data_IF_843688168805
#
_entry.id   IF_843688168805
#
_cell.length_a   1.000
_cell.length_b   1.000
_cell.length_c   1.000
_cell.angle_alpha   90.00
_cell.angle_beta   90.00
_cell.angle_gamma   90.00
#
_symmetry.space_group_name_H-M   'P 1'
#
loop_
_entity.id
_entity.type
_entity.pdbx_description
1 polymer ?
#
# COMPACT_ATOMS: atom_id res chain seq x y z
N UNK A 1 1.77 -17.41 10.06
CA UNK A 1 3.17 -16.82 11.05
C UNK A 1 2.66 -15.65 11.71
N UNK A 2 1.70 -14.65 10.77
CA UNK A 2 1.61 -13.34 11.09
C UNK A 2 0.07 -13.53 11.67
N UNK A 3 -0.38 -14.43 12.65
CA UNK A 3 -1.91 -14.13 12.83
C UNK A 3 -1.31 -12.99 14.67
N UNK A 4 -2.71 -12.31 14.66
CA UNK A 4 -2.24 -11.08 15.93
C UNK A 4 -1.04 -10.42 15.81
N UNK A 5 -0.52 -10.13 14.87
CA UNK A 5 0.58 -9.57 14.48
C UNK A 5 0.77 -8.12 14.00
N UNK A 6 1.19 -7.19 14.96
CA UNK A 6 0.91 -5.74 14.46
C UNK A 6 2.28 -5.04 13.92
N UNK A 7 3.48 -5.33 13.86
CA UNK A 7 4.65 -5.10 13.80
C UNK A 7 5.38 -6.38 12.97
N UNK A 8 5.74 -6.06 11.80
CA UNK A 8 6.96 -7.45 11.46
C UNK A 8 8.27 -6.31 11.27
N UNK A 9 9.31 -7.15 12.22
CA UNK A 9 10.31 -6.49 12.10
C UNK A 9 11.56 -6.71 11.28
N UNK A 10 10.87 -7.82 10.15
CA UNK A 10 11.87 -8.15 8.78
C UNK A 10 10.86 -8.25 7.40
N UNK A 11 11.14 -8.77 6.49
CA UNK A 11 10.17 -8.75 5.53
C UNK A 11 8.21 -9.62 5.88
N UNK A 12 7.96 -9.01 5.01
CA UNK A 12 6.13 -9.20 5.07
C UNK A 12 5.95 -9.96 3.35
N UNK A 13 6.32 -11.24 3.27
CA UNK A 13 5.80 -11.89 2.08
C UNK A 13 4.97 -12.68 2.31
N UNK A 14 4.11 -12.30 1.28
CA UNK A 14 2.72 -13.13 0.75
C UNK A 14 2.69 -14.10 -0.31
N UNK A 15 2.93 -14.80 -0.28
CA UNK A 15 3.60 -15.95 -1.68
C UNK A 15 2.74 -17.16 -1.84
N UNK A 16 2.36 -17.97 -3.08
CA UNK A 16 1.71 -18.48 -3.20
C UNK A 16 0.14 -18.75 -2.35
N UNK A 17 -0.32 -17.83 -2.40
CA UNK A 17 -1.65 -18.51 -1.69
C UNK A 17 -2.83 -18.87 -2.69
N UNK A 18 -3.46 -19.81 -2.12
CA UNK A 18 -4.22 -20.64 -3.02
C UNK A 18 -5.50 -19.62 -3.28
N UNK A 19 -6.26 -19.67 -4.26
CA UNK A 19 -8.23 -19.31 -4.48
C UNK A 19 -9.03 -19.54 -2.64
N UNK A 20 -8.93 -19.96 -2.34
CA UNK A 20 -9.78 -20.15 -1.14
C UNK A 20 -9.07 -19.55 0.41
N UNK A 21 -7.78 -19.37 0.00
CA UNK A 21 -7.00 -19.17 1.26
C UNK A 21 -7.88 -17.57 1.89
N UNK A 22 -8.24 -17.56 3.42
CA UNK A 22 -8.35 -16.59 3.86
C UNK A 22 -7.24 -15.70 4.31
N UNK A 23 -7.22 -14.83 4.18
CA UNK A 23 -6.01 -13.52 4.55
C UNK A 23 -6.43 -12.33 5.74
N UNK A 24 -7.73 -12.57 5.94
CA UNK A 24 -7.95 -11.85 7.24
C UNK A 24 -6.77 -11.48 8.16
N UNK A 25 -6.25 -12.67 8.52
CA UNK A 25 -5.21 -12.52 9.87
C UNK A 25 -4.24 -11.19 9.11
N UNK A 26 -4.05 -10.84 7.97
CA UNK A 26 -2.97 -9.55 7.80
C UNK A 26 -3.08 -8.26 7.90
N UNK A 27 -4.63 -8.17 8.17
CA UNK A 27 -5.61 -7.43 8.56
C UNK A 27 -5.06 -6.23 9.90
N UNK A 28 -4.41 -6.86 10.72
CA UNK A 28 -3.85 -6.42 12.33
C UNK A 28 -2.23 -5.80 11.84
N UNK A 29 -1.60 -6.11 11.08
CA UNK A 29 -0.29 -5.79 10.45
C UNK A 29 -0.29 -4.49 10.35
N UNK A 30 0.31 -3.38 10.77
CA UNK A 30 0.55 -1.75 11.07
C UNK A 30 2.22 -1.35 10.45
N UNK A 31 2.88 -2.17 10.83
CA UNK A 31 4.48 -1.57 10.22
C UNK A 31 5.13 -2.71 9.53
N UNK A 32 5.73 -2.83 8.84
CA UNK A 32 7.22 -3.79 8.28
C UNK A 32 8.29 -3.00 8.60
N UNK A 33 9.20 -3.93 8.86
CA UNK A 33 10.73 -2.95 9.00
C UNK A 33 11.51 -3.03 7.97
N UNK A 34 11.34 -4.28 7.03
CA UNK A 34 11.80 -4.00 5.45
C UNK A 34 10.99 -4.48 4.16
N UNK A 35 10.82 -5.01 3.36
CA UNK A 35 9.79 -4.82 2.30
C UNK A 35 8.53 -5.75 2.74
N UNK A 36 7.62 -5.44 2.23
CA UNK A 36 6.52 -6.42 1.49
C UNK A 36 6.27 -6.95 0.02
N UNK A 37 6.51 -8.08 0.13
CA UNK A 37 6.29 -8.84 -0.98
C UNK A 37 5.09 -9.79 -1.69
N UNK A 38 4.17 -8.99 -2.52
CA UNK A 38 2.89 -10.21 -2.44
C UNK A 38 3.00 -10.71 -4.32
N UNK A 39 3.68 -11.81 -4.03
CA UNK A 39 3.84 -12.75 -5.10
C UNK A 39 3.33 -14.13 -5.41
N UNK A 40 2.84 -14.46 -6.76
CA UNK A 40 2.51 -15.62 -7.20
C UNK A 40 1.09 -16.28 -6.21
N UNK A 41 0.24 -14.87 -6.07
CA UNK A 41 -0.99 -15.45 -5.17
C UNK A 41 -2.26 -15.47 -6.09
N UNK A 42 -3.10 -16.27 -6.03
CA UNK A 42 -4.11 -16.87 -6.73
C UNK A 42 -5.18 -16.01 -6.02
N UNK A 43 -5.17 -15.94 -4.57
CA UNK A 43 -6.04 -15.50 -4.05
C UNK A 43 -6.86 -14.12 -4.04
N UNK A 44 -7.71 -13.90 -4.21
CA UNK A 44 -8.62 -12.31 -4.98
C UNK A 44 -8.60 -11.13 -3.75
N UNK A 45 -8.11 -11.38 -2.71
CA UNK A 45 -7.95 -10.36 -2.50
C UNK A 45 -6.83 -10.64 -1.33
N UNK A 46 -6.03 -9.44 -1.08
CA UNK A 46 -4.89 -9.09 -0.09
C UNK A 46 -5.47 -8.62 0.92
N UNK A 47 -5.25 -8.17 2.30
CA UNK A 47 -6.41 -7.20 3.07
C UNK A 47 -5.28 -7.35 4.20
N UNK A 48 -4.39 -5.67 3.80
CA UNK A 48 -3.43 -5.15 4.37
C UNK A 48 -3.96 -3.49 4.85
N UNK A 49 -5.31 -3.34 5.22
CA UNK A 49 -6.02 -2.41 5.26
C UNK A 49 -5.34 -1.56 6.49
N UNK A 50 -4.61 -2.19 7.47
CA UNK A 50 -4.27 -1.24 8.71
C UNK A 50 -2.69 -1.28 8.48
N UNK A 51 -2.21 -1.30 7.66
CA UNK A 51 -0.62 -1.47 7.31
C UNK A 51 -0.66 0.05 7.22
N UNK A 52 0.30 0.98 7.82
CA UNK A 52 0.82 2.34 7.23
C UNK A 52 2.08 2.49 7.15
N UNK A 53 2.96 1.60 7.82
CA UNK A 53 4.21 2.31 7.51
C UNK A 53 5.13 1.05 6.93
N UNK A 54 5.86 1.10 6.03
CA UNK A 54 7.23 0.07 5.34
C UNK A 54 8.70 0.89 5.24
N UNK A 55 8.88 0.51 6.45
CA UNK A 55 10.44 1.39 6.79
C UNK A 55 11.69 1.04 5.69
N UNK A 56 11.49 -0.25 4.98
CA UNK A 56 12.25 -0.43 3.89
C UNK A 56 14.38 -0.60 4.26
N UNK A 57 14.48 -0.99 5.75
CA UNK A 57 15.60 -1.55 6.15
C UNK A 57 16.41 -2.44 5.39
N UNK A 58 15.91 -3.35 4.61
CA UNK A 58 16.19 -4.44 3.65
C UNK A 58 15.58 -3.67 2.46
N UNK A 59 15.98 -3.95 1.41
CA UNK A 59 15.11 -3.67 -0.43
C UNK A 59 15.03 -5.43 -1.53
N UNK A 60 14.32 -5.11 -1.52
CA UNK A 60 14.01 -6.65 -2.49
C UNK A 60 15.02 -6.18 -3.60
N UNK A 61 16.06 -6.73 -4.29
CA UNK A 61 17.24 -6.57 -5.07
C UNK A 61 17.68 -4.94 -4.93
N UNK A 62 17.78 -4.89 -3.73
CA UNK A 62 18.42 -3.63 -3.54
C UNK A 62 17.54 -2.42 -3.65
N UNK A 63 16.07 -2.20 -4.08
CA UNK A 63 15.64 -1.09 -4.87
C UNK A 63 13.91 -1.17 -4.18
N UNK A 64 13.36 -2.03 -4.28
CA UNK A 64 11.98 -1.80 -3.58
C UNK A 64 11.60 -2.29 -2.69
N UNK A 65 10.95 -1.49 -1.59
CA UNK A 65 10.68 -1.38 -0.45
C UNK A 65 8.71 -2.36 -0.70
N UNK A 66 8.08 -1.79 -1.47
CA UNK A 66 6.46 -2.68 -1.92
C UNK A 66 6.59 -3.75 -3.66
N UNK A 67 6.03 -4.73 -3.22
CA UNK A 67 6.51 -6.05 -4.56
C UNK A 67 5.15 -6.04 -4.80
N UNK A 68 4.39 -5.72 -5.85
CA UNK A 68 3.15 -6.83 -6.38
C UNK A 68 3.52 -7.76 -7.33
N UNK A 69 3.54 -8.56 -7.78
CA UNK A 69 3.96 -9.57 -8.87
C UNK A 69 3.74 -10.67 -8.94
N UNK A 70 2.78 -11.24 -10.59
CA UNK A 70 2.60 -12.16 -10.82
C UNK A 70 1.50 -13.00 -9.93
N UNK A 71 0.87 -12.66 -9.45
CA UNK A 71 -0.69 -12.49 -8.64
C UNK A 71 -1.48 -13.22 -9.84
N UNK A 72 -1.56 -14.14 -10.27
CA UNK A 72 -2.54 -14.84 -11.02
C UNK A 72 -1.97 -16.46 -11.82
N UNK A 73 -3.13 -16.99 -11.93
CA UNK A 73 -2.83 -18.92 -12.45
C UNK A 73 -3.55 -18.67 -13.65
N UNK A 74 -2.30 -19.05 -14.61
CA UNK A 74 -3.14 -19.27 -15.78
C UNK A 74 -3.30 -20.75 -16.46
N UNK A 75 -4.39 -20.97 -16.95
CA UNK A 75 -4.24 -22.09 -18.46
C UNK A 75 -4.12 -21.58 -19.40
N UNK A 76 -3.38 -22.42 -19.63
CA UNK A 76 -3.03 -22.40 -21.73
C UNK A 76 -3.09 -21.29 -22.10
N UNK A 77 -4.39 -20.85 -22.30
CA UNK A 77 -5.06 -19.58 -22.80
C UNK A 77 -5.84 -18.21 -22.16
N UNK A 78 -6.39 -18.34 -20.61
CA UNK A 78 -7.05 -17.85 -19.97
C UNK A 78 -6.26 -17.35 -18.66
N UNK A 79 -6.58 -16.55 -18.00
CA UNK A 79 -6.49 -16.22 -16.82
C UNK A 79 -7.42 -16.82 -15.90
N UNK A 80 -7.53 -17.57 -14.94
CA UNK A 80 -8.07 -18.38 -14.03
C UNK A 80 -8.87 -17.67 -12.79
N UNK A 81 -7.77 -17.56 -12.27
CA UNK A 81 -7.68 -16.99 -11.01
C UNK A 81 -6.73 -15.81 -10.69
N UNK A 82 -6.49 -15.28 -9.42
CA UNK A 82 -5.69 -14.12 -9.16
C UNK A 82 -6.18 -12.62 -8.62
N UNK A 83 -4.80 -12.21 -7.80
CA UNK A 83 -5.36 -10.61 -6.97
C UNK A 83 -5.79 -10.16 -7.91
N UNK A 84 -6.84 -9.73 -7.40
CA UNK A 84 -7.77 -8.78 -7.89
C UNK A 84 -7.68 -7.17 -7.21
N UNK A 85 -7.32 -7.16 -6.11
CA UNK A 85 -7.70 -6.40 -5.04
C UNK A 85 -6.48 -6.33 -4.09
N UNK A 86 -5.25 -5.03 -3.88
CA UNK A 86 -4.66 -5.23 -2.71
C UNK A 86 -4.89 -4.44 -1.89
N UNK A 87 -5.48 -4.04 -0.95
CA UNK A 87 -5.94 -3.11 0.12
C UNK A 87 -5.15 -2.51 1.05
N UNK A 88 -4.34 -1.56 0.44
CA UNK A 88 -3.74 -0.63 1.44
C UNK A 88 -3.83 0.56 2.13
N UNK A 89 -5.56 0.44 2.18
CA UNK A 89 -6.18 1.70 2.71
C UNK A 89 -5.57 2.92 3.70
N UNK A 90 -5.06 2.18 4.90
CA UNK A 90 -3.96 3.00 5.92
C UNK A 90 -2.31 3.06 5.31
N UNK A 91 -1.92 2.72 4.25
CA UNK A 91 -0.93 3.04 3.65
C UNK A 91 -0.10 4.40 3.59
N UNK A 92 0.62 5.05 4.02
CA UNK A 92 0.77 6.50 4.03
C UNK A 92 2.19 6.35 3.86
N UNK A 93 3.37 5.99 4.42
CA UNK A 93 4.50 5.89 4.17
C UNK A 93 5.16 4.83 4.06
N UNK A 94 6.05 5.31 3.06
CA UNK A 94 7.29 4.28 2.49
C UNK A 94 8.50 4.99 3.25
N UNK A 95 9.18 4.51 3.58
CA UNK A 95 10.50 5.54 3.98
C UNK A 95 11.53 5.52 3.27
N UNK A 96 12.10 4.02 2.74
CA UNK A 96 13.36 3.50 2.07
C UNK A 96 12.99 2.70 0.98
N UNK A 97 13.17 2.86 -0.32
CA UNK A 97 13.13 2.02 -1.62
C UNK A 97 11.56 2.27 -2.50
N UNK A 98 11.60 2.08 -3.11
CA UNK A 98 10.89 2.02 -4.03
C UNK A 98 9.39 0.86 -4.15
N UNK A 99 8.54 0.82 -5.49
CA UNK A 99 7.77 0.27 -5.65
C UNK A 99 7.74 -0.47 -7.07
N UNK A 100 7.22 -1.49 -7.08
CA UNK A 100 7.45 -2.43 -8.56
C UNK A 100 5.91 -2.91 -8.53
N UNK A 101 5.17 -3.03 -9.56
CA UNK A 101 4.06 -3.38 -9.86
C UNK A 101 3.93 -3.94 -10.91
N UNK A 102 4.18 -5.50 -11.51
CA UNK A 102 4.35 -5.98 -12.76
C UNK A 102 3.70 -7.56 -12.77
N UNK A 103 3.22 -7.89 -14.12
CA UNK A 103 2.40 -9.20 -14.33
C UNK A 103 1.36 -9.48 -13.41
N UNK A 104 0.17 -8.52 -13.34
CA UNK A 104 -0.52 -9.06 -12.33
C UNK A 104 -2.14 -8.52 -13.34
N UNK A 105 -2.62 -9.45 -13.80
CA UNK A 105 -3.82 -9.53 -15.19
C UNK A 105 -4.73 -9.18 -14.53
N UNK A 106 -5.05 -9.44 -13.40
CA UNK A 106 -6.47 -8.93 -12.85
C UNK A 106 -6.41 -7.47 -11.58
N UNK A 107 -5.60 -7.23 -11.45
CA UNK A 107 -5.57 -6.18 -10.42
C UNK A 107 -6.09 -5.24 -10.86
N UNK A 108 -6.60 -4.38 -9.92
CA UNK A 108 -7.64 -2.90 -10.04
C UNK A 108 -6.87 -1.85 -8.79
N UNK A 109 -7.14 -0.57 -9.34
CA UNK A 109 -7.41 0.22 -8.84
C UNK A 109 -5.94 1.02 -8.73
N UNK A 110 -5.13 0.09 -8.56
CA UNK A 110 -3.50 0.76 -8.37
C UNK A 110 -2.90 1.84 -9.10
N UNK A 111 -3.53 1.76 -10.51
CA UNK A 111 -3.22 2.67 -10.70
C UNK A 111 -3.59 4.11 -10.87
N UNK A 112 -4.60 4.14 -9.74
CA UNK A 112 -5.00 5.77 -9.40
C UNK A 112 -4.34 6.53 -8.19
N UNK A 113 -3.35 5.77 -7.56
CA UNK A 113 -2.77 5.86 -6.23
C UNK A 113 -1.87 6.75 -6.43
N UNK A 114 -1.55 7.77 -5.77
CA UNK A 114 -0.73 8.90 -6.00
C UNK A 114 0.55 8.51 -4.81
N UNK A 115 1.68 7.92 -5.33
CA UNK A 115 2.61 7.01 -5.09
C UNK A 115 3.55 9.00 -4.17
N UNK A 116 3.73 9.37 -5.13
CA UNK A 116 4.67 10.78 -4.23
C UNK A 116 3.99 11.12 -2.76
N UNK A 117 2.36 10.96 -2.34
CA UNK A 117 1.99 10.96 -1.43
C UNK A 117 2.78 10.31 -0.20
N UNK A 118 3.21 8.91 -0.87
CA UNK A 118 3.42 7.64 0.21
C UNK A 118 4.88 7.69 0.62
N UNK A 119 5.78 7.89 -0.62
CA UNK A 119 7.06 7.63 -1.16
C UNK A 119 7.95 8.71 -0.04
N UNK A 120 8.70 8.59 0.43
CA UNK A 120 9.32 9.62 1.10
C UNK A 120 10.98 10.32 0.79
N UNK A 121 11.56 9.17 -0.35
CA UNK A 121 12.63 9.26 -0.84
C UNK A 121 12.12 10.27 -2.36
N UNK A 122 13.77 11.25 -2.54
CA UNK A 122 13.05 11.83 -3.76
C UNK A 122 13.45 11.44 -4.85
N UNK A 123 13.88 10.08 -5.02
CA UNK A 123 14.11 9.76 -6.54
C UNK A 123 14.03 8.29 -6.36
N UNK A 124 12.94 7.28 -5.92
CA UNK A 124 12.48 6.34 -5.96
C UNK A 124 12.41 5.62 -7.06
N UNK A 125 12.64 4.27 -6.95
CA UNK A 125 12.99 3.02 -8.03
C UNK A 125 11.28 2.71 -8.28
N UNK A 126 10.58 3.59 -9.62
CA UNK A 126 9.04 2.79 -9.89
C UNK A 126 9.42 1.96 -11.06
N UNK A 127 8.52 0.86 -10.86
CA UNK A 127 8.30 0.16 -11.83
C UNK A 127 6.95 -0.62 -11.91
N UNK A 128 6.27 -0.07 -13.08
CA UNK A 128 4.72 -0.28 -13.35
C UNK A 128 4.91 -1.15 -15.03
N UNK A 129 4.13 -2.33 -14.92
CA UNK A 129 3.90 -3.04 -15.86
C UNK A 129 2.63 -3.21 -15.92
N UNK A 130 1.49 -2.47 -16.16
CA UNK A 130 0.15 -3.04 -16.69
C UNK A 130 0.23 -4.43 -17.94
N UNK A 131 -0.38 -5.51 -17.57
CA UNK A 131 -0.72 -6.21 -18.67
C UNK A 131 -2.12 -5.69 -19.39
N UNK A 132 -1.88 -5.59 -20.65
CA UNK A 132 -3.27 -5.99 -21.32
C UNK A 132 -4.20 -7.09 -21.35
N UNK A 133 -4.81 -7.28 -20.61
CA UNK A 133 -5.55 -8.66 -20.60
C UNK A 133 -7.28 -7.81 -19.77
N UNK A 134 -7.92 -8.08 -20.97
CA UNK A 134 -9.15 -7.58 -20.41
C UNK A 134 -9.95 -7.93 -18.99
N UNK A 135 -10.26 -6.99 -17.89
CA UNK A 135 -10.88 -7.34 -16.77
C UNK A 135 -12.07 -5.75 -16.84
N UNK A 136 -12.83 -5.89 -16.25
CA UNK A 136 -13.62 -5.17 -15.29
C UNK A 136 -13.35 -4.62 -14.32
N UNK A 137 -12.70 -3.12 -13.72
CA UNK A 137 -12.56 -3.24 -12.56
C UNK A 137 -13.86 -2.05 -11.85
N UNK A 138 -14.17 -2.14 -10.53
CA UNK A 138 -14.99 -0.88 -10.07
C UNK A 138 -14.30 -0.11 -10.10
N UNK A 139 -14.68 1.12 -10.15
CA UNK A 139 -14.53 2.55 -9.84
C UNK A 139 -14.03 2.81 -8.67
N UNK A 140 -13.18 4.02 -8.34
CA UNK A 140 -13.40 4.73 -6.56
C UNK A 140 -14.37 5.40 -6.16
N UNK A 141 -15.02 5.22 -5.35
CA UNK A 141 -16.13 5.55 -4.64
C UNK A 141 -16.08 7.58 -5.13
N UNK A 142 -16.78 8.08 -5.47
CA UNK A 142 -17.06 9.90 -5.78
C UNK A 142 -16.02 10.59 -4.58
N UNK A 143 -16.13 10.53 -3.07
CA UNK A 143 -15.55 10.87 -2.00
C UNK A 143 -14.11 10.49 -2.58
N UNK A 144 -13.78 9.62 -2.91
CA UNK A 144 -11.91 9.70 -3.08
C UNK A 144 -11.43 10.14 -4.06
N UNK A 145 -12.08 11.66 -4.59
CA UNK A 145 -11.41 12.20 -5.41
C UNK A 145 -10.57 11.56 -6.65
N UNK A 146 -10.59 10.33 -6.73
CA UNK A 146 -10.24 9.61 -8.16
C UNK A 146 -9.19 8.74 -7.40
N UNK A 147 -8.37 9.29 -6.42
CA UNK A 147 -7.48 7.94 -5.82
C UNK A 147 -8.04 6.89 -5.09
N UNK A 148 -7.63 5.13 -4.78
CA UNK A 148 -8.94 4.45 -4.08
C UNK A 148 -7.92 2.60 -4.26
N UNK A 149 -7.40 1.89 -3.22
CA UNK A 149 -7.35 0.96 -3.11
C UNK A 149 -8.10 -0.27 -3.31
N UNK A 150 -9.34 -0.15 -3.67
CA UNK A 150 -10.41 -1.16 -4.24
C UNK A 150 -11.40 -0.15 -3.88
N UNK A 151 -12.78 -0.50 -4.10
CA UNK A 151 -14.58 -0.10 -4.52
C UNK A 151 -14.65 0.12 -3.18
N UNK A 152 -15.41 1.47 -2.90
CA UNK A 152 -15.99 1.93 -1.90
C UNK A 152 -15.33 3.35 -1.12
N UNK A 153 -15.71 3.88 -0.06
CA UNK A 153 -15.29 4.78 0.45
C UNK A 153 -14.67 4.78 1.45
N UNK A 154 -14.41 3.32 2.19
CA UNK A 154 -13.00 3.34 3.21
C UNK A 154 -12.15 2.92 2.55
N UNK A 155 -11.62 2.51 1.07
CA UNK A 155 -10.45 2.26 0.49
C UNK A 155 -9.83 3.49 -0.44
N UNK A 156 -10.49 4.66 0.04
CA UNK A 156 -10.05 6.06 -0.32
C UNK A 156 -8.69 6.14 -0.39
N UNK A 157 -7.87 6.87 -0.81
CA UNK A 157 -6.27 7.04 -0.40
C UNK A 157 -6.19 8.14 0.77
N UNK A 158 -5.54 7.96 1.73
CA UNK A 158 -5.12 9.07 2.70
C UNK A 158 -4.38 9.99 2.16
N UNK A 159 -4.17 11.17 2.22
CA UNK A 159 -3.04 11.82 1.27
C UNK A 159 -2.79 12.35 2.66
N UNK A 160 -1.49 12.45 3.05
CA UNK A 160 -0.79 13.09 4.74
C UNK A 160 0.12 13.41 4.65
N UNK A 161 0.66 13.75 3.29
CA UNK A 161 2.00 14.64 2.69
C UNK A 161 1.89 15.84 1.50
N UNK A 162 0.92 15.20 0.19
CA UNK A 162 0.64 16.33 -0.95
C UNK A 162 -0.47 17.36 -0.64
N UNK A 163 -0.91 16.75 0.13
CA UNK A 163 -2.18 17.90 0.57
C UNK A 163 -1.89 18.74 1.47
N UNK A 164 -0.80 19.09 2.30
CA UNK A 164 -0.61 20.00 3.01
C UNK A 164 0.12 20.94 3.03
N UNK A 165 -0.31 22.30 3.91
CA UNK A 165 0.61 23.30 3.62
C UNK A 165 1.87 23.83 3.94
N UNK A 166 2.75 24.35 3.01
CA UNK A 166 3.58 24.51 3.22
C UNK A 166 4.41 24.62 4.74
N UNK A 167 4.00 25.22 5.31
CA UNK A 167 4.78 25.64 6.25
C UNK A 167 4.84 23.73 7.52
N UNK A 168 3.92 23.11 7.10
CA UNK A 168 4.23 21.88 7.20
C UNK A 168 5.88 21.07 6.63
N UNK A 169 6.55 20.40 8.35
CA UNK A 169 7.65 19.86 7.90
C UNK A 169 7.66 18.85 7.15
N UNK A 170 6.62 17.70 7.41
CA UNK A 170 6.22 16.37 6.99
C UNK A 170 4.99 15.97 6.45
N UNK A 171 4.13 16.02 7.67
CA UNK A 171 2.74 15.01 7.58
C UNK A 171 2.01 16.05 7.83
N UNK A 172 0.77 15.80 7.69
CA UNK A 172 -0.48 16.41 7.92
C UNK A 172 -1.95 16.19 8.09
N UNK A 173 -2.42 16.46 8.79
CA UNK A 173 -3.86 16.15 8.75
C UNK A 173 -4.84 16.28 7.75
N UNK A 174 -4.27 17.64 7.59
CA UNK A 174 -5.19 18.33 6.07
C UNK A 174 -4.77 19.45 5.66
N UNK A 175 -5.07 20.37 5.07
CA UNK A 175 -4.57 21.52 4.32
C UNK A 175 -4.26 22.78 4.79
N UNK A 176 -4.62 22.86 6.07
CA UNK A 176 -4.84 24.11 6.94
C UNK A 176 -3.08 24.09 7.77
N UNK A 177 -2.56 24.96 7.82
CA UNK A 177 -1.60 24.80 8.47
C UNK A 177 -1.14 24.42 10.37
N UNK A 178 -2.46 24.26 11.09
CA UNK A 178 -3.15 23.97 11.78
C UNK A 178 -3.32 22.09 11.80
N UNK A 179 -3.20 22.05 10.67
CA UNK A 179 -3.49 20.81 10.69
C UNK A 179 -2.31 19.71 10.42
N UNK A 180 -0.73 20.51 10.49
CA UNK A 180 0.26 20.27 10.55
C UNK A 180 0.77 18.90 11.61
N UNK A 181 1.43 17.87 11.24
CA UNK A 181 2.09 16.95 12.38
C UNK A 181 3.07 17.12 13.16
N UNK A 182 3.28 17.05 14.27
CA UNK A 182 4.52 16.97 14.79
C UNK A 182 6.16 16.41 13.96
N UNK A 183 6.84 16.67 13.75
CA UNK A 183 7.93 16.41 12.56
C UNK A 183 8.65 14.96 12.65
N UNK A 184 8.28 14.46 14.45
CA UNK A 184 8.58 13.13 14.55
C UNK A 184 7.22 12.00 14.00
N UNK A 185 6.17 12.30 13.84
CA UNK A 185 5.70 11.79 13.08
C UNK A 185 5.83 10.71 12.12
N UNK A 186 5.49 9.41 11.91
CA UNK A 186 5.53 8.53 10.38
C UNK A 186 3.93 8.64 10.08
N UNK A 187 3.93 8.32 9.00
CA UNK A 187 2.42 8.13 8.57
C UNK A 187 1.73 9.04 8.59
N UNK A 188 1.06 9.69 9.90
CA UNK A 188 0.73 10.65 10.13
C UNK A 188 -0.02 11.09 11.30
N UNK A 189 -1.11 11.81 11.23
CA UNK A 189 -1.35 12.19 13.34
C UNK A 189 -2.75 12.41 13.33
N UNK A 190 -3.02 12.31 14.61
CA UNK A 190 -4.40 12.81 14.99
C UNK A 190 -4.57 14.27 15.96
N UNK A 191 -3.47 14.78 15.86
CA UNK A 191 -3.32 15.89 16.23
C UNK A 191 -1.90 16.60 16.30
N UNK A 192 -1.75 17.98 16.66
CA UNK A 192 -0.29 18.42 16.43
C UNK A 192 1.18 18.42 17.40
N UNK A 193 0.74 17.62 18.25
CA UNK A 193 1.89 16.81 19.20
C UNK A 193 2.73 15.20 19.05
N UNK A 194 4.06 15.24 19.12
CA UNK A 194 3.86 14.10 19.06
C UNK A 194 3.22 12.84 19.63
N UNK A 195 2.65 12.96 21.15
CA UNK A 195 2.00 12.15 21.62
C UNK A 195 0.51 11.81 20.48
N UNK A 196 0.71 12.44 19.10
CA UNK A 196 -0.56 12.19 18.91
C UNK A 196 -0.40 11.68 17.21
N UNK A 197 0.70 10.93 16.98
CA UNK A 197 1.67 10.65 15.96
C UNK A 197 0.74 8.96 15.52
N UNK A 198 -0.05 8.76 14.46
CA UNK A 198 -0.01 7.12 14.29
C UNK A 198 1.14 6.12 14.06
N UNK A 199 2.09 6.48 13.72
CA UNK A 199 3.59 5.93 14.17
C UNK A 199 5.07 6.69 15.03
N UNK A 200 5.67 6.01 15.75
CA UNK A 200 6.31 6.90 16.41
C UNK A 200 8.03 6.39 15.20
#
# INVERSE_FOLDING_TARGET
MYSNCSVVLENLEVTYTLQNHDLSFLQSIQEVGGYVLIAMNEASVVRLGNLRLIRGQTLYGEQYALLVMSNYNRNMTSVTSGVREVQLSSLSEILRGGVKITHNHLLCNMETIQWGDILDQRNPSMQFKNDSFPKTCERCDPVCNGSCWAAGPEHCQKLTKLQCADQCSRRCRGPNPSDCCNQHCAAGCTGPTNTHCLVH
#
